data_IF_581598251338
#
_entry.id   IF_581598251338
#
_cell.length_a   1.000
_cell.length_b   1.000
_cell.length_c   1.000
_cell.angle_alpha   90.00
_cell.angle_beta   90.00
_cell.angle_gamma   90.00
#
_symmetry.space_group_name_H-M   'P 1'
#
loop_
_entity.id
_entity.type
_entity.pdbx_description
1 polymer ?
#
# COMPACT_ATOMS: atom_id res chain seq x y z
N UNK A 1 26.82 -37.33 52.84
CA UNK A 1 25.53 -36.27 52.31
C UNK A 1 26.41 -35.32 51.81
N UNK A 2 27.68 -35.32 51.28
CA UNK A 2 28.32 -33.98 50.72
C UNK A 2 28.30 -34.21 48.85
N UNK A 3 27.82 -35.31 48.74
CA UNK A 3 27.59 -35.90 47.45
C UNK A 3 26.25 -35.10 46.76
N UNK A 4 25.22 -34.52 47.25
CA UNK A 4 23.94 -34.00 47.04
C UNK A 4 24.13 -32.25 46.38
N UNK A 5 25.24 -31.54 47.33
CA UNK A 5 25.89 -30.31 46.89
C UNK A 5 26.44 -29.96 45.87
N UNK A 6 27.20 -31.10 45.23
CA UNK A 6 27.95 -30.95 44.05
C UNK A 6 27.11 -31.30 42.54
N UNK A 7 25.56 -31.81 42.91
CA UNK A 7 25.42 -31.95 41.81
C UNK A 7 23.45 -30.81 41.96
N UNK A 8 24.04 -30.23 43.07
CA UNK A 8 22.91 -28.69 43.00
C UNK A 8 23.52 -27.52 42.19
N UNK A 9 25.00 -27.55 41.99
CA UNK A 9 25.77 -26.09 41.11
C UNK A 9 24.95 -26.37 39.78
N UNK A 10 25.20 -27.74 39.09
CA UNK A 10 24.57 -27.89 37.84
C UNK A 10 23.13 -27.76 37.75
N UNK A 11 22.32 -28.46 38.69
CA UNK A 11 20.52 -28.05 38.57
C UNK A 11 20.42 -26.36 38.25
N UNK A 12 21.26 -25.52 39.35
CA UNK A 12 21.37 -24.41 39.50
C UNK A 12 21.72 -23.88 38.23
N UNK A 13 22.80 -23.69 37.82
CA UNK A 13 23.35 -23.53 36.16
C UNK A 13 22.23 -23.95 35.31
N UNK A 14 21.60 -24.98 34.85
CA UNK A 14 20.50 -25.06 34.25
C UNK A 14 19.54 -24.62 34.45
N UNK A 15 18.97 -24.05 35.32
CA UNK A 15 17.89 -23.26 35.79
C UNK A 15 18.39 -21.77 34.79
N UNK A 16 19.37 -21.48 35.44
CA UNK A 16 19.84 -20.19 34.68
C UNK A 16 19.83 -19.89 33.49
N UNK A 17 20.35 -20.95 32.91
CA UNK A 17 20.54 -20.82 31.49
C UNK A 17 18.99 -21.18 30.82
N UNK A 18 18.10 -22.04 31.34
CA UNK A 18 16.73 -22.22 30.70
C UNK A 18 16.46 -20.17 30.65
N UNK A 19 16.15 -20.27 31.79
CA UNK A 19 15.87 -18.42 32.09
C UNK A 19 16.11 -17.91 30.94
N UNK A 20 17.69 -17.69 30.83
CA UNK A 20 18.30 -16.98 29.78
C UNK A 20 17.50 -17.14 28.33
N UNK A 21 17.68 -18.66 28.26
CA UNK A 21 17.39 -18.72 26.49
C UNK A 21 15.74 -18.42 26.79
N UNK A 22 15.01 -18.96 27.35
CA UNK A 22 13.33 -18.51 27.44
C UNK A 22 13.57 -16.84 27.36
N UNK A 23 14.67 -16.19 27.76
CA UNK A 23 13.94 -14.32 27.68
C UNK A 23 14.97 -14.39 26.21
N UNK A 24 15.84 -15.03 25.82
CA UNK A 24 16.35 -14.54 24.27
C UNK A 24 14.95 -15.06 23.32
N UNK A 25 14.55 -16.64 23.92
CA UNK A 25 13.32 -16.91 23.09
C UNK A 25 12.24 -15.77 22.83
N UNK A 26 11.81 -15.10 23.79
CA UNK A 26 10.87 -14.19 24.27
C UNK A 26 11.04 -13.00 22.94
N UNK A 27 12.57 -12.40 23.22
CA UNK A 27 12.53 -11.46 22.33
C UNK A 27 12.59 -11.65 20.91
N UNK A 28 12.78 -13.44 20.08
CA UNK A 28 12.75 -13.82 19.05
C UNK A 28 11.27 -13.63 18.92
N UNK A 29 10.36 -14.31 19.77
CA UNK A 29 8.91 -14.51 19.02
C UNK A 29 7.91 -13.78 19.47
N UNK A 30 8.48 -12.63 19.91
CA UNK A 30 7.43 -11.46 19.16
C UNK A 30 8.67 -10.29 18.56
N UNK A 31 8.79 -10.16 17.31
CA UNK A 31 9.15 -9.09 17.29
C UNK A 31 8.45 -7.78 17.31
N UNK A 32 9.01 -6.68 17.85
CA UNK A 32 8.51 -5.82 17.92
C UNK A 32 7.38 -5.44 17.00
N UNK A 33 6.07 -5.34 16.94
CA UNK A 33 4.92 -5.20 15.58
C UNK A 33 5.46 -3.29 15.86
N UNK A 34 6.19 -3.23 15.56
CA UNK A 34 6.16 -2.02 15.21
C UNK A 34 5.00 -1.90 13.96
N UNK A 35 3.90 -2.07 14.94
CA UNK A 35 2.71 -0.93 14.05
C UNK A 35 3.13 0.50 13.86
N UNK A 36 3.68 0.38 12.73
CA UNK A 36 4.18 1.81 12.23
C UNK A 36 3.12 2.50 12.30
N UNK A 37 3.48 3.54 13.76
CA UNK A 37 2.48 4.53 13.50
C UNK A 37 2.22 5.65 12.54
N UNK A 38 2.64 4.88 11.39
CA UNK A 38 2.26 5.65 10.08
C UNK A 38 0.96 5.61 9.65
N UNK A 39 0.12 6.47 10.94
CA UNK A 39 -1.38 6.46 10.30
C UNK A 39 -1.38 7.60 9.44
N UNK A 40 -1.97 7.37 7.91
CA UNK A 40 -1.77 8.27 7.25
C UNK A 40 -2.74 9.20 7.50
N UNK A 41 -2.60 10.70 7.49
CA UNK A 41 -2.98 11.93 7.62
C UNK A 41 -4.27 11.70 7.04
N UNK A 42 -5.09 11.18 5.91
CA UNK A 42 -6.02 10.99 4.68
C UNK A 42 -6.94 10.25 5.87
N UNK A 43 -6.71 9.08 6.99
CA UNK A 43 -7.19 7.84 7.06
C UNK A 43 -8.80 8.00 7.26
N UNK A 44 -9.19 8.99 8.41
CA UNK A 44 -10.47 9.46 9.07
C UNK A 44 -11.52 10.32 8.19
N UNK A 45 -10.62 10.84 7.22
CA UNK A 45 -11.82 12.18 6.39
C UNK A 45 -12.25 11.98 5.51
N UNK A 46 -12.56 11.14 4.32
CA UNK A 46 -13.48 10.68 3.76
C UNK A 46 -13.05 11.67 2.36
N UNK A 47 -13.34 11.89 1.29
CA UNK A 47 -12.55 11.86 0.23
C UNK A 47 -11.06 12.92 -0.19
N UNK A 48 -10.04 11.91 -0.47
CA UNK A 48 -8.73 12.34 -0.24
C UNK A 48 -8.82 13.72 -0.68
N UNK A 49 -8.95 13.80 -1.96
CA UNK A 49 -9.10 15.11 -2.97
C UNK A 49 -9.59 16.34 -2.21
N UNK A 50 -11.01 16.31 -1.54
CA UNK A 50 -11.45 17.25 -0.89
C UNK A 50 -10.53 17.57 0.39
N UNK A 51 -9.81 16.78 0.61
CA UNK A 51 -9.16 17.08 2.01
C UNK A 51 -7.72 18.21 1.63
N UNK A 52 -7.28 18.19 0.23
CA UNK A 52 -6.48 18.91 -0.53
C UNK A 52 -7.02 20.40 -0.28
N UNK A 53 -7.94 20.74 -0.26
CA UNK A 53 -8.99 21.94 -0.74
C UNK A 53 -8.98 22.62 1.02
N UNK A 54 -8.88 23.94 1.30
CA UNK A 54 -9.75 24.47 1.72
C UNK A 54 -11.01 24.78 1.87
N UNK A 55 -11.59 25.71 2.52
CA UNK A 55 -13.00 25.94 2.88
C UNK A 55 -13.56 26.86 1.87
N UNK A 56 -12.29 27.44 1.35
CA UNK A 56 -12.67 28.07 0.12
C UNK A 56 -12.26 27.28 -1.46
N UNK A 57 -12.13 26.73 -0.75
CA UNK A 57 -11.89 26.03 -2.77
C UNK A 57 -10.22 25.98 -2.99
N UNK A 58 -9.28 26.39 -1.88
CA UNK A 58 -8.03 26.77 -2.89
C UNK A 58 -7.29 25.68 -2.32
N UNK A 59 -6.58 25.24 -3.32
CA UNK A 59 -5.41 24.01 -3.33
C UNK A 59 -4.69 24.42 -2.24
N UNK A 60 -4.43 23.38 -0.73
CA UNK A 60 -3.41 23.84 0.29
C UNK A 60 -2.21 23.00 0.07
N UNK A 61 -1.03 23.70 -0.62
CA UNK A 61 0.39 23.36 -0.95
C UNK A 61 1.07 22.27 0.06
N UNK A 62 0.78 22.65 1.35
CA UNK A 62 1.60 21.77 1.98
C UNK A 62 0.59 20.15 2.29
N UNK A 63 -0.55 19.99 1.81
CA UNK A 63 -1.76 19.14 1.53
C UNK A 63 -1.26 18.27 0.33
N UNK A 64 -1.12 19.04 -0.77
CA UNK A 64 -0.18 18.40 -1.84
C UNK A 64 1.09 17.97 -1.55
N UNK A 65 1.80 18.25 -1.04
CA UNK A 65 3.07 17.73 -0.72
C UNK A 65 3.10 16.29 0.76
N UNK A 66 2.28 16.47 1.16
CA UNK A 66 2.15 15.24 2.31
C UNK A 66 1.38 14.06 1.32
N UNK A 67 0.53 14.50 0.20
CA UNK A 67 0.13 13.58 -0.36
C UNK A 67 1.25 12.31 -1.51
N UNK A 68 1.49 13.29 -2.12
CA UNK A 68 2.94 13.01 -2.95
C UNK A 68 3.56 11.88 -1.87
N UNK A 69 4.24 12.63 -1.02
CA UNK A 69 5.19 11.75 0.63
C UNK A 69 4.62 10.23 0.51
N UNK A 70 3.14 10.32 0.99
CA UNK A 70 2.50 9.44 1.24
C UNK A 70 2.17 8.39 0.69
N UNK A 71 2.12 8.63 -0.93
CA UNK A 71 2.69 8.17 -2.20
C UNK A 71 3.59 6.89 -2.43
N UNK A 72 4.35 8.23 -2.32
CA UNK A 72 6.00 7.54 -1.86
C UNK A 72 6.21 6.56 -1.38
N UNK A 73 6.06 6.55 -0.02
CA UNK A 73 6.02 5.48 1.01
C UNK A 73 4.99 4.50 1.07
N UNK A 74 3.59 4.57 0.43
CA UNK A 74 2.89 3.41 0.00
C UNK A 74 2.00 3.29 1.66
N UNK A 75 1.94 4.88 2.07
CA UNK A 75 1.16 4.80 3.50
C UNK A 75 -0.43 4.97 3.20
N UNK A 76 -0.76 5.22 1.88
CA UNK A 76 -1.92 5.22 1.26
C UNK A 76 -3.30 3.96 0.73
N UNK A 77 -2.03 2.94 0.98
CA UNK A 77 -2.61 1.62 0.41
C UNK A 77 -3.62 1.03 1.34
N UNK A 78 -3.87 1.38 2.04
CA UNK A 78 -5.03 0.93 3.54
C UNK A 78 -6.02 1.84 3.66
N UNK A 79 -6.02 3.12 3.02
CA UNK A 79 -6.80 4.19 3.09
C UNK A 79 -7.70 4.55 1.84
N UNK A 80 -7.26 4.15 0.72
CA UNK A 80 -7.90 4.57 -0.75
C UNK A 80 -9.14 3.73 -0.74
N UNK A 81 -10.11 4.12 -1.31
CA UNK A 81 -10.86 3.39 -1.84
C UNK A 81 -10.13 3.41 -3.90
N UNK A 82 -11.12 2.40 -4.18
CA UNK A 82 -10.77 2.37 -6.05
C UNK A 82 -11.10 4.13 -6.39
N UNK A 83 -12.08 4.09 -6.15
CA UNK A 83 -12.44 5.81 -6.71
C UNK A 83 -11.53 6.31 -6.42
N UNK A 84 -10.90 6.89 -4.84
CA UNK A 84 -10.28 7.85 -4.41
C UNK A 84 -8.79 7.62 -5.36
N UNK A 85 -8.27 6.32 -5.69
CA UNK A 85 -7.11 6.23 -6.45
C UNK A 85 -7.35 6.66 -7.87
N UNK A 86 -8.17 6.25 -8.22
CA UNK A 86 -9.04 6.69 -10.20
C UNK A 86 -9.20 8.38 -9.78
N UNK A 87 -9.49 9.04 -8.92
CA UNK A 87 -9.18 10.75 -8.57
C UNK A 87 -7.54 10.91 -7.90
N UNK A 88 -6.82 10.33 -7.69
CA UNK A 88 -5.38 10.35 -7.68
C UNK A 88 -4.91 10.41 -8.67
N UNK A 89 -5.68 9.49 -9.87
CA UNK A 89 -4.02 9.76 -11.00
C UNK A 89 -4.69 10.81 -11.49
N UNK A 90 -5.86 11.04 -11.78
CA UNK A 90 -6.24 11.90 -12.72
C UNK A 90 -5.49 13.15 -12.30
N UNK A 91 -5.57 13.63 -10.47
CA UNK A 91 -4.89 14.88 -9.91
C UNK A 91 -3.54 15.04 -10.43
N UNK A 92 -2.66 13.45 -10.34
CA UNK A 92 -1.25 13.51 -10.59
C UNK A 92 -0.84 13.58 -11.96
N UNK A 93 -1.30 13.59 -13.04
CA UNK A 93 -1.75 13.47 -14.51
C UNK A 93 -2.04 15.12 -14.83
N UNK A 94 -2.96 15.49 -14.03
CA UNK A 94 -2.82 17.19 -14.07
C UNK A 94 -2.32 17.69 -13.75
N UNK A 95 -1.55 18.04 -12.45
CA UNK A 95 -0.32 18.94 -12.34
C UNK A 95 0.71 18.39 -12.87
N UNK A 96 1.36 17.26 -13.52
CA UNK A 96 2.34 16.28 -14.10
C UNK A 96 2.34 17.28 -15.97
N UNK A 97 1.15 17.65 -16.27
CA UNK A 97 0.87 18.51 -17.45
C UNK A 97 1.50 19.60 -17.57
N UNK A 98 0.73 20.40 -15.74
CA UNK A 98 1.02 21.68 -16.03
C UNK A 98 1.97 21.92 -15.23
N UNK A 99 2.83 21.03 -14.68
CA UNK A 99 5.00 21.62 -14.32
C UNK A 99 5.60 21.64 -15.54
N UNK A 100 5.34 21.31 -17.06
CA UNK A 100 5.84 21.00 -17.94
C UNK A 100 6.64 22.72 -18.12
N UNK A 101 7.94 22.46 -18.04
CA UNK A 101 8.92 23.91 -18.48
C UNK A 101 8.75 23.88 -19.34
N UNK A 102 8.82 25.34 -20.17
CA UNK A 102 9.39 25.60 -21.26
C UNK A 102 10.86 25.22 -21.82
N UNK A 103 11.67 24.77 -20.85
CA UNK A 103 12.76 24.32 -21.15
C UNK A 103 12.84 22.58 -21.18
N UNK A 104 11.84 21.78 -20.81
CA UNK A 104 11.83 20.58 -21.14
C UNK A 104 11.30 20.02 -22.75
N UNK A 105 12.57 19.32 -22.98
CA UNK A 105 12.80 19.08 -24.41
C UNK A 105 11.04 18.18 -24.80
N UNK A 106 11.00 18.13 -26.71
CA UNK A 106 10.00 17.25 -26.82
C UNK A 106 10.01 16.13 -26.59
N UNK A 107 11.23 15.03 -26.46
CA UNK A 107 11.46 13.94 -25.89
C UNK A 107 11.10 13.92 -24.81
N UNK A 108 11.43 14.70 -23.60
CA UNK A 108 11.19 14.43 -22.19
C UNK A 108 9.80 14.89 -22.13
N UNK A 109 8.76 15.69 -22.88
CA UNK A 109 7.10 15.98 -22.97
C UNK A 109 7.11 14.30 -23.22
N UNK A 110 7.13 14.28 -24.12
CA UNK A 110 6.36 12.81 -25.09
C UNK A 110 6.79 11.16 -24.30
N UNK A 111 7.61 11.10 -23.30
CA UNK A 111 7.78 10.26 -22.41
C UNK A 111 6.37 10.49 -21.26
N UNK A 112 7.11 11.72 -20.68
CA UNK A 112 6.04 11.65 -19.99
C UNK A 112 4.43 11.94 -20.13
N UNK A 113 4.04 12.23 -21.46
CA UNK A 113 2.82 11.74 -21.78
C UNK A 113 2.57 10.36 -21.85
N UNK A 114 3.93 9.38 -22.16
CA UNK A 114 3.47 8.28 -22.69
C UNK A 114 3.22 7.87 -21.15
N UNK A 115 3.95 8.09 -20.11
CA UNK A 115 3.70 7.51 -18.49
C UNK A 115 2.47 8.45 -17.87
N UNK A 116 1.96 9.13 -18.41
CA UNK A 116 0.55 9.72 -17.89
C UNK A 116 -0.02 8.53 -18.75
N UNK A 117 -0.31 8.29 -19.91
CA UNK A 117 -1.23 7.54 -20.33
C UNK A 117 -1.28 5.74 -19.59
N UNK A 118 0.58 5.68 -19.44
CA UNK A 118 -0.26 4.43 -18.58
C UNK A 118 -1.15 4.66 -17.36
N UNK A 119 -0.23 5.63 -16.21
CA UNK A 119 -0.85 6.39 -15.11
C UNK A 119 -2.51 6.13 -15.34
N UNK A 120 -3.04 6.16 -16.65
CA UNK A 120 -4.62 6.38 -16.45
C UNK A 120 -5.51 5.18 -17.21
N UNK A 121 -4.36 4.32 -17.79
CA UNK A 121 -5.40 3.16 -18.40
C UNK A 121 -4.87 1.94 -17.40
N UNK A 122 -5.74 2.11 -16.40
CA UNK A 122 -6.03 1.08 -15.65
C UNK A 122 -6.70 -0.19 -16.21
N UNK A 123 -7.00 -0.16 -17.37
CA UNK A 123 -7.35 -1.64 -17.80
C UNK A 123 -6.38 -2.73 -18.14
N UNK A 124 -5.13 -2.82 -17.97
CA UNK A 124 -4.40 -3.98 -17.33
C UNK A 124 -4.52 -5.21 -16.14
N UNK A 125 -5.68 -5.20 -15.55
CA UNK A 125 -5.96 -5.60 -14.54
C UNK A 125 -7.32 -5.90 -14.59
N UNK A 126 -8.55 -6.04 -15.60
CA UNK A 126 -9.64 -6.40 -15.81
C UNK A 126 -9.07 -7.51 -15.80
N UNK A 127 -8.89 -9.10 -14.48
CA UNK A 127 -9.33 -10.15 -14.69
C UNK A 127 -10.28 -9.91 -14.69
N UNK A 128 -11.62 -9.81 -15.71
CA UNK A 128 -12.84 -10.19 -15.78
C UNK A 128 -13.08 -11.61 -14.71
N UNK A 129 -13.77 -11.38 -13.49
CA UNK A 129 -14.33 -12.56 -13.29
C UNK A 129 -15.46 -13.06 -14.13
N UNK A 130 -15.21 -14.05 -14.71
CA UNK A 130 -15.95 -14.93 -15.54
C UNK A 130 -17.56 -15.40 -14.11
N UNK A 131 -18.38 -14.11 -14.16
CA UNK A 131 -18.97 -14.73 -13.78
C UNK A 131 -19.95 -16.05 -14.58
N UNK A 132 -19.56 -17.58 -13.52
CA UNK A 132 -20.22 -18.41 -14.34
C UNK A 132 -21.66 -18.44 -14.35
N UNK A 133 -22.41 -17.44 -13.93
CA UNK A 133 -24.08 -17.33 -13.14
C UNK A 133 -24.48 -16.71 -14.26
N UNK A 134 -24.18 -16.36 -15.74
CA UNK A 134 -25.49 -15.52 -16.61
C UNK A 134 -25.49 -16.44 -17.88
N UNK A 135 -25.72 -17.89 -18.16
CA UNK A 135 -26.24 -18.20 -19.14
C UNK A 135 -27.29 -18.91 -18.87
N UNK A 136 -28.36 -18.16 -19.42
CA UNK A 136 -29.74 -18.60 -19.32
C UNK A 136 -30.68 -19.36 -18.73
N UNK A 137 -32.16 -18.65 -17.83
CA UNK A 137 -32.79 -19.11 -17.37
C UNK A 137 -32.83 -20.19 -16.30
N UNK A 138 -32.52 -19.53 -15.14
CA UNK A 138 -32.79 -20.52 -13.73
C UNK A 138 -31.79 -20.26 -13.08
N UNK A 139 -32.09 -20.36 -11.65
CA UNK A 139 -31.80 -19.74 -10.18
C UNK A 139 -30.07 -19.93 -10.13
N UNK A 140 -29.43 -19.32 -9.94
CA UNK A 140 -28.25 -19.31 -9.14
C UNK A 140 -27.75 -18.82 -8.08
N UNK A 141 -26.80 -19.11 -6.96
CA UNK A 141 -25.49 -19.12 -7.22
C UNK A 141 -25.25 -20.31 -6.01
N UNK A 142 -24.17 -21.38 -6.26
CA UNK A 142 -23.07 -21.65 -4.87
C UNK A 142 -22.32 -22.74 -5.78
N UNK A 143 -21.05 -22.53 -5.52
CA UNK A 143 -19.85 -23.35 -5.84
C UNK A 143 -20.35 -24.04 -4.07
N UNK A 144 -20.36 -25.25 -4.06
CA UNK A 144 -20.47 -26.16 -2.27
C UNK A 144 -19.16 -26.73 -1.69
N UNK A 145 -18.33 -26.65 -3.13
CA UNK A 145 -16.31 -27.11 -2.88
C UNK A 145 -16.02 -26.63 -4.03
N UNK A 146 -14.93 -26.09 -4.23
CA UNK A 146 -14.33 -25.86 -5.71
C UNK A 146 -13.10 -26.76 -5.35
N UNK A 147 -12.83 -27.73 -5.91
CA UNK A 147 -11.43 -29.06 -6.56
C UNK A 147 -10.95 -28.44 -7.50
N UNK A 148 -10.25 -27.05 -7.16
CA UNK A 148 -9.32 -26.06 -7.90
C UNK A 148 -8.25 -25.66 -6.37
N UNK A 149 -7.04 -25.55 -6.76
CA UNK A 149 -6.25 -24.86 -6.06
C UNK A 149 -6.89 -22.99 -6.20
N UNK A 150 -8.00 -23.17 -5.10
CA UNK A 150 -8.59 -21.77 -5.67
C UNK A 150 -7.21 -20.45 -4.75
N UNK A 151 -6.61 -19.26 -5.66
CA UNK A 151 -5.72 -18.73 -4.83
C UNK A 151 -6.82 -17.58 -4.43
N UNK A 152 -6.89 -17.73 -3.57
CA UNK A 152 -7.44 -16.73 -2.05
C UNK A 152 -7.22 -15.40 -2.05
N UNK A 153 -7.61 -14.83 -3.69
CA UNK A 153 -6.98 -13.00 -3.24
C UNK A 153 -7.93 -12.40 -2.79
N UNK A 154 -6.82 -12.05 -1.30
CA UNK A 154 -7.06 -10.97 -0.75
C UNK A 154 -7.38 -9.67 -1.44
N UNK A 155 -8.17 -8.99 -1.59
CA UNK A 155 -8.60 -7.67 -2.12
C UNK A 155 -7.93 -6.33 -2.01
N UNK A 156 -7.04 -6.75 -0.40
CA UNK A 156 -6.26 -6.04 0.08
C UNK A 156 -4.62 -5.59 -0.54
N UNK A 157 -4.32 -7.11 -0.87
CA UNK A 157 -3.02 -7.29 -1.39
C UNK A 157 -3.29 -6.78 -2.58
N UNK A 158 -4.16 -6.75 -3.70
CA UNK A 158 -4.44 -7.06 -5.08
C UNK A 158 -4.87 -5.56 -5.39
N UNK A 159 -5.36 -4.69 -5.26
CA UNK A 159 -5.35 -3.10 -4.88
C UNK A 159 -3.91 -2.63 -4.15
N UNK A 160 -3.19 -2.80 -3.52
CA UNK A 160 -2.07 -2.70 -3.22
C UNK A 160 -1.05 -2.95 -4.57
N UNK A 161 -0.91 -4.31 -5.42
CA UNK A 161 -0.35 -4.34 -6.11
C UNK A 161 -0.45 -3.61 -8.04
N UNK A 162 -2.09 -3.17 -7.49
CA UNK A 162 -2.78 -2.58 -8.75
C UNK A 162 -2.18 -1.15 -9.19
N UNK A 163 -1.63 -0.44 -7.47
CA UNK A 163 -1.10 0.85 -7.11
C UNK A 163 0.07 1.10 -7.33
N UNK A 164 0.60 -0.13 -6.83
CA UNK A 164 2.81 0.40 -7.07
C UNK A 164 3.13 1.56 -8.08
N UNK A 165 2.21 1.64 -9.59
CA UNK A 165 3.04 2.12 -10.15
C UNK A 165 2.48 3.47 -9.80
N UNK A 166 1.51 4.39 -9.18
CA UNK A 166 1.30 5.12 -8.96
C UNK A 166 2.29 6.28 -7.97
N UNK A 167 2.98 5.64 -7.12
CA UNK A 167 4.39 5.47 -6.22
C UNK A 167 5.58 5.82 -6.95
N UNK A 168 5.56 4.79 -8.10
CA UNK A 168 6.72 4.78 -9.26
C UNK A 168 6.57 6.63 -9.74
N UNK A 169 5.50 6.53 -10.57
CA UNK A 169 5.40 7.79 -11.28
C UNK A 169 5.17 8.97 -10.60
N UNK A 170 4.89 8.87 -9.51
CA UNK A 170 4.94 10.08 -8.69
C UNK A 170 6.57 10.34 -8.68
N UNK A 171 7.73 9.36 -8.11
CA UNK A 171 8.78 9.46 -7.97
C UNK A 171 9.87 9.73 -8.76
N UNK A 172 9.75 9.59 -10.10
CA UNK A 172 9.93 9.72 -11.37
C UNK A 172 9.81 11.02 -11.85
N UNK A 173 8.46 11.66 -11.29
CA UNK A 173 7.87 13.27 -12.09
C UNK A 173 7.69 13.86 -11.11
N UNK A 174 8.34 13.92 -9.87
CA UNK A 174 7.70 14.75 -8.70
C UNK A 174 8.29 16.30 -9.28
N UNK A 175 9.29 16.61 -9.97
CA UNK A 175 9.20 17.65 -10.33
C UNK A 175 8.31 18.28 -11.14
N UNK A 176 8.26 17.88 -11.75
CA UNK A 176 6.89 18.19 -13.01
C UNK A 176 5.40 18.25 -12.07
N UNK A 177 5.21 17.86 -10.66
CA UNK A 177 4.28 17.30 -10.30
C UNK A 177 4.04 18.41 -9.26
N UNK A 178 5.09 19.37 -8.68
CA UNK A 178 5.51 20.38 -8.06
C UNK A 178 5.44 21.68 -7.86
N UNK A 179 6.06 21.93 -9.34
CA UNK A 179 5.82 23.21 -10.18
C UNK A 179 4.83 23.56 -10.35
#
# INVERSE_FOLDING_TARGET
MINILKKSKFFLTFIITINISSLVASELTNPPTVQSQYQSSFANKGDIIKQLYNDDGLLLYDSVIRLIDELENGELDDVCSEEDWYKINRFLAFLARQGVTPNTTDEEKAELEQDIQELLDSSENNITFENASYKSDGLQILPAVYYGQADIILCKSWIKKQYKHVGKFVKEHKKAIII
#
